data_IF_246193087912
#
_entry.id   IF_246193087912
#
_cell.length_a   1.000
_cell.length_b   1.000
_cell.length_c   1.000
_cell.angle_alpha   90.00
_cell.angle_beta   90.00
_cell.angle_gamma   90.00
#
_symmetry.space_group_name_H-M   'P 1'
#
loop_
_entity.id
_entity.type
_entity.pdbx_description
1 polymer ?
#
# COMPACT_ATOMS: atom_id res chain seq x y z
N UNK A 1 -18.48 -24.83 -77.78
CA UNK A 1 -17.27 -24.64 -77.25
C UNK A 1 -17.05 -23.46 -76.13
N UNK A 2 -16.85 -22.39 -77.09
CA UNK A 2 -16.41 -21.00 -76.31
C UNK A 2 -17.27 -20.57 -75.25
N UNK A 3 -18.52 -20.87 -75.06
CA UNK A 3 -19.15 -20.14 -74.40
C UNK A 3 -19.65 -20.64 -73.26
N UNK A 4 -19.19 -22.83 -73.18
CA UNK A 4 -19.16 -23.40 -72.44
C UNK A 4 -17.98 -22.51 -71.14
N UNK A 5 -17.17 -22.82 -71.70
CA UNK A 5 -15.35 -22.09 -71.17
C UNK A 5 -15.51 -21.33 -70.65
N UNK A 6 -15.83 -20.01 -71.29
CA UNK A 6 -15.88 -18.97 -70.76
C UNK A 6 -17.17 -18.89 -69.11
N UNK A 7 -18.26 -19.62 -68.95
CA UNK A 7 -18.67 -19.93 -68.08
C UNK A 7 -18.21 -20.58 -66.86
N UNK A 8 -17.34 -21.54 -67.56
CA UNK A 8 -16.44 -22.03 -66.71
C UNK A 8 -15.58 -21.07 -65.97
N UNK A 9 -14.86 -20.26 -66.59
CA UNK A 9 -14.23 -19.64 -65.99
C UNK A 9 -14.28 -18.38 -64.82
N UNK A 10 -15.74 -17.91 -65.17
CA UNK A 10 -15.91 -16.76 -64.19
C UNK A 10 -17.28 -17.95 -62.71
N UNK A 11 -17.25 -19.35 -63.34
CA UNK A 11 -17.45 -19.96 -61.58
C UNK A 11 -16.28 -20.60 -61.14
N UNK A 12 -14.92 -20.63 -62.19
CA UNK A 12 -14.30 -20.73 -60.90
C UNK A 12 -13.33 -19.69 -60.45
N UNK A 13 -13.52 -18.31 -60.97
CA UNK A 13 -12.90 -17.65 -60.48
C UNK A 13 -13.70 -16.92 -59.34
N UNK A 14 -14.88 -16.60 -59.56
CA UNK A 14 -15.99 -16.37 -58.18
C UNK A 14 -16.07 -17.60 -57.25
N UNK A 15 -15.62 -18.89 -57.40
CA UNK A 15 -15.30 -19.56 -56.14
C UNK A 15 -14.31 -19.38 -55.50
N UNK A 16 -13.18 -18.93 -56.01
CA UNK A 16 -11.77 -18.38 -55.65
C UNK A 16 -11.69 -17.10 -54.66
N UNK A 17 -12.31 -16.20 -55.59
CA UNK A 17 -12.70 -14.63 -55.10
C UNK A 17 -13.60 -15.23 -53.25
N UNK A 18 -14.70 -16.02 -53.80
CA UNK A 18 -15.00 -16.13 -52.10
C UNK A 18 -13.83 -17.01 -50.93
N UNK A 19 -13.53 -17.91 -51.70
CA UNK A 19 -12.64 -18.66 -50.55
C UNK A 19 -11.68 -17.90 -50.40
N UNK A 20 -11.14 -17.20 -50.97
CA UNK A 20 -9.96 -16.02 -50.65
C UNK A 20 -10.62 -15.43 -48.93
N UNK A 21 -11.87 -14.23 -49.66
CA UNK A 21 -12.20 -13.15 -48.77
C UNK A 21 -13.15 -14.20 -47.38
N UNK A 22 -13.41 -15.55 -47.32
CA UNK A 22 -13.74 -16.38 -46.05
C UNK A 22 -13.21 -16.87 -45.75
N UNK A 23 -11.30 -17.19 -46.03
CA UNK A 23 -10.49 -17.25 -45.55
C UNK A 23 -9.70 -16.13 -44.88
N UNK A 24 -9.91 -15.14 -45.51
CA UNK A 24 -9.13 -13.71 -44.94
C UNK A 24 -9.44 -13.28 -43.57
N UNK A 25 -11.36 -13.44 -43.52
CA UNK A 25 -12.23 -12.47 -42.79
C UNK A 25 -12.08 -13.91 -41.61
N UNK A 26 -11.82 -15.17 -41.54
CA UNK A 26 -11.93 -15.59 -40.75
C UNK A 26 -10.56 -15.76 -40.03
N UNK A 27 -9.64 -15.32 -40.42
CA UNK A 27 -7.73 -15.18 -39.81
C UNK A 27 -8.13 -13.84 -39.39
N UNK A 28 -8.45 -12.88 -40.05
CA UNK A 28 -9.14 -11.22 -39.23
C UNK A 28 -9.51 -11.47 -37.74
N UNK A 29 -10.97 -12.22 -37.57
CA UNK A 29 -11.64 -12.46 -36.57
C UNK A 29 -10.59 -12.81 -35.42
N UNK A 30 -9.81 -14.28 -35.77
CA UNK A 30 -8.99 -15.21 -34.99
C UNK A 30 -8.33 -14.39 -34.59
N UNK A 31 -7.49 -13.48 -34.96
CA UNK A 31 -6.11 -12.00 -34.84
C UNK A 31 -7.05 -11.35 -34.10
N UNK A 32 -7.70 -10.90 -34.07
CA UNK A 32 -8.30 -9.42 -33.58
C UNK A 32 -9.10 -10.58 -31.85
N UNK A 33 -9.93 -11.94 -31.97
CA UNK A 33 -10.00 -12.47 -30.42
C UNK A 33 -8.22 -12.84 -29.78
N UNK A 34 -7.68 -13.11 -30.57
CA UNK A 34 -6.05 -13.50 -30.03
C UNK A 34 -5.78 -12.31 -29.41
N UNK A 35 -5.82 -10.87 -30.11
CA UNK A 35 -5.65 -9.74 -29.12
C UNK A 35 -6.03 -9.12 -28.25
N UNK A 36 -7.25 -9.58 -28.54
CA UNK A 36 -8.36 -9.37 -27.22
C UNK A 36 -7.91 -10.12 -25.93
N UNK A 37 -7.59 -11.36 -26.26
CA UNK A 37 -7.58 -12.01 -24.81
C UNK A 37 -6.22 -11.95 -24.42
N UNK A 38 -5.19 -11.69 -25.38
CA UNK A 38 -3.63 -11.25 -25.04
C UNK A 38 -4.11 -9.64 -23.74
N UNK A 39 -4.27 -8.82 -24.60
CA UNK A 39 -5.21 -7.29 -23.38
C UNK A 39 -5.52 -8.00 -22.49
N UNK A 40 -6.68 -9.15 -22.26
CA UNK A 40 -7.23 -8.84 -20.95
C UNK A 40 -6.17 -10.10 -20.36
N UNK A 41 -5.35 -10.82 -20.52
CA UNK A 41 -3.97 -11.43 -19.90
C UNK A 41 -3.21 -10.57 -19.46
N UNK A 42 -2.97 -9.83 -20.07
CA UNK A 42 -1.62 -8.67 -19.15
C UNK A 42 -2.55 -7.98 -18.41
N UNK A 43 -3.96 -6.93 -18.96
CA UNK A 43 -4.68 -6.49 -18.16
C UNK A 43 -5.14 -7.15 -16.41
N UNK A 44 -5.35 -8.45 -16.55
CA UNK A 44 -5.39 -9.10 -15.60
C UNK A 44 -4.29 -9.70 -14.82
N UNK A 45 -2.98 -9.56 -15.49
CA UNK A 45 -1.98 -9.49 -14.50
C UNK A 45 -0.95 -8.63 -14.02
N UNK A 46 -1.44 -7.26 -14.66
CA UNK A 46 -1.00 -6.25 -14.06
C UNK A 46 -2.01 -5.84 -13.09
N UNK A 47 -2.92 -5.82 -12.98
CA UNK A 47 -3.79 -5.98 -11.77
C UNK A 47 -3.94 -6.69 -10.38
N UNK A 48 -3.32 -8.25 -10.74
CA UNK A 48 -2.74 -9.40 -9.94
C UNK A 48 -1.72 -8.66 -9.65
N UNK A 49 -0.53 -8.13 -9.84
CA UNK A 49 0.37 -7.49 -9.53
C UNK A 49 -0.05 -6.14 -8.47
N UNK A 50 -0.58 -5.21 -8.64
CA UNK A 50 -0.52 -4.28 -8.49
C UNK A 50 -1.50 -4.41 -6.92
N UNK A 51 -2.25 -5.62 -6.79
CA UNK A 51 -3.30 -5.85 -5.66
C UNK A 51 -2.40 -6.62 -4.81
N UNK A 52 -1.05 -7.60 -4.85
CA UNK A 52 0.26 -8.25 -4.23
C UNK A 52 1.04 -6.72 -3.82
N UNK A 53 1.21 -5.78 -4.35
CA UNK A 53 2.13 -4.69 -4.17
C UNK A 53 1.43 -4.07 -2.92
N UNK A 54 0.05 -3.49 -3.23
CA UNK A 54 -0.89 -3.12 -2.51
C UNK A 54 -0.99 -3.86 -0.72
N UNK A 55 -0.97 -5.33 -1.19
CA UNK A 55 -1.32 -6.20 -0.02
C UNK A 55 -0.09 -6.23 0.73
N UNK A 56 1.24 -5.67 0.27
CA UNK A 56 2.56 -6.14 0.94
C UNK A 56 2.41 -4.23 1.59
N UNK A 57 2.51 -3.61 1.10
CA UNK A 57 2.24 -2.17 1.50
C UNK A 57 1.79 -2.30 2.74
N UNK A 58 0.50 -3.21 2.81
CA UNK A 58 -0.76 -2.96 3.95
C UNK A 58 0.23 -3.73 5.19
N UNK A 59 0.26 -4.76 4.82
CA UNK A 59 0.69 -5.48 5.79
C UNK A 59 2.26 -4.81 6.75
N UNK A 60 2.99 -4.10 6.00
CA UNK A 60 4.35 -3.44 6.00
C UNK A 60 3.60 -1.94 6.93
N UNK A 61 2.82 -1.49 6.64
CA UNK A 61 1.75 -0.41 7.36
C UNK A 61 1.53 -0.89 8.75
N UNK A 62 0.85 -2.35 8.60
CA UNK A 62 0.35 -2.40 9.89
C UNK A 62 1.46 -3.06 11.03
N UNK A 63 2.46 -3.78 10.31
CA UNK A 63 3.34 -4.03 11.33
C UNK A 63 4.33 -2.74 11.75
N UNK A 64 4.85 -1.97 11.31
CA UNK A 64 4.91 -0.41 11.66
C UNK A 64 3.87 0.14 12.64
N UNK A 65 2.82 0.36 12.51
CA UNK A 65 1.87 0.49 13.39
C UNK A 65 2.15 -0.23 15.03
N UNK A 66 1.80 -1.55 14.51
CA UNK A 66 2.29 -2.02 15.93
C UNK A 66 3.13 -2.09 16.54
N UNK A 67 4.64 -1.53 15.94
CA UNK A 67 5.59 -1.39 16.82
C UNK A 67 5.80 0.56 17.24
N UNK A 68 5.12 1.20 16.73
CA UNK A 68 4.50 2.70 16.88
C UNK A 68 4.05 2.64 18.38
N UNK A 69 2.94 1.55 18.39
CA UNK A 69 1.74 1.32 19.63
C UNK A 69 2.86 0.68 20.44
N UNK A 70 3.53 -0.04 20.09
CA UNK A 70 4.29 -0.57 21.38
C UNK A 70 5.30 0.69 22.16
N UNK A 71 6.17 1.25 21.27
CA UNK A 71 6.77 2.13 21.54
C UNK A 71 6.25 3.43 22.56
N UNK A 72 4.89 3.75 22.32
CA UNK A 72 4.31 4.36 22.87
C UNK A 72 3.59 3.98 24.01
N UNK A 73 4.07 2.84 24.39
CA UNK A 73 3.11 2.43 25.49
C UNK A 73 4.51 2.10 26.51
N UNK A 74 5.60 1.92 25.82
CA UNK A 74 6.75 1.69 26.21
C UNK A 74 6.86 3.53 27.04
N UNK A 75 7.01 4.30 26.22
CA UNK A 75 7.35 5.77 26.77
C UNK A 75 6.31 6.45 27.75
N UNK A 76 4.87 5.72 27.75
CA UNK A 76 3.81 5.94 28.68
C UNK A 76 4.39 5.62 29.83
N UNK A 77 5.03 4.29 30.02
CA UNK A 77 5.40 3.90 30.91
C UNK A 77 6.25 4.35 31.55
N UNK A 78 7.25 4.65 30.89
CA UNK A 78 8.65 5.42 31.73
C UNK A 78 8.64 7.04 32.10
N UNK A 79 6.98 7.51 31.29
CA UNK A 79 6.65 8.62 32.20
C UNK A 79 6.12 8.76 33.18
N UNK A 80 5.18 7.66 33.61
CA UNK A 80 4.47 7.62 34.83
C UNK A 80 5.64 7.12 35.70
N UNK A 81 6.21 6.09 35.82
CA UNK A 81 7.86 6.06 35.95
C UNK A 81 8.37 7.18 36.69
N UNK A 82 8.77 7.96 35.79
CA UNK A 82 9.58 9.11 36.06
C UNK A 82 8.34 10.27 37.16
N UNK A 83 7.24 10.57 37.02
CA UNK A 83 6.30 11.27 37.54
C UNK A 83 6.10 10.69 38.68
N UNK A 84 6.14 9.20 39.20
CA UNK A 84 6.12 9.07 40.34
C UNK A 84 7.20 9.41 41.08
N UNK A 85 8.40 8.98 40.50
CA UNK A 85 9.88 9.37 41.23
C UNK A 85 9.94 10.43 41.39
N UNK A 86 9.20 11.76 40.53
CA UNK A 86 9.12 13.38 40.82
C UNK A 86 8.59 13.59 42.21
N UNK A 87 7.44 12.69 42.10
CA UNK A 87 6.14 13.12 43.04
C UNK A 87 6.76 12.85 44.65
N UNK A 88 7.56 11.59 44.26
CA UNK A 88 8.40 11.31 46.07
C UNK A 88 8.99 12.01 45.86
N UNK A 89 9.82 12.59 45.17
CA UNK A 89 11.12 13.96 45.09
C UNK A 89 10.36 14.87 45.66
N UNK A 90 9.27 15.55 45.28
CA UNK A 90 8.87 16.55 46.02
C UNK A 90 8.20 16.58 46.84
N UNK A 91 7.65 15.38 47.64
CA UNK A 91 7.34 15.04 48.84
C UNK A 91 8.44 15.34 49.97
N UNK A 92 9.64 14.53 49.57
CA UNK A 92 10.65 14.59 50.29
C UNK A 92 11.45 16.08 50.61
N UNK A 93 10.97 16.68 49.63
CA UNK A 93 11.64 18.20 49.36
C UNK A 93 10.39 19.15 50.62
N UNK A 94 9.13 18.84 50.48
CA UNK A 94 8.20 20.08 51.32
C UNK A 94 8.39 19.44 52.54
N UNK A 95 8.79 17.92 53.01
CA UNK A 95 8.35 17.45 54.16
C UNK A 95 9.63 17.72 54.87
N UNK A 96 11.27 17.99 54.15
CA UNK A 96 12.43 18.54 54.81
C UNK A 96 12.33 19.88 55.49
N UNK A 97 12.90 19.99 56.48
CA UNK A 97 12.58 21.18 57.48
C UNK A 97 13.49 22.25 56.75
N UNK A 98 13.35 23.70 56.76
CA UNK A 98 13.59 24.62 55.49
C UNK A 98 15.73 25.12 56.55
N UNK A 99 15.88 24.60 58.02
CA UNK A 99 17.00 24.20 58.62
C UNK A 99 18.19 23.82 57.29
N UNK A 100 17.96 22.81 56.76
CA UNK A 100 18.56 21.87 55.93
C UNK A 100 19.01 22.36 54.64
N UNK A 101 18.06 23.56 54.56
CA UNK A 101 18.34 24.10 53.40
C UNK A 101 19.86 24.89 53.10
N UNK A 102 20.68 24.41 52.24
CA UNK A 102 21.67 25.31 52.02
C UNK A 102 21.52 26.62 51.46
N UNK A 103 22.50 27.52 51.51
CA UNK A 103 22.40 29.62 50.95
C UNK A 103 21.21 29.17 49.61
N UNK A 104 21.44 28.46 48.55
CA UNK A 104 20.96 28.00 47.45
C UNK A 104 19.72 27.40 47.27
N UNK A 105 19.42 26.57 48.24
CA UNK A 105 18.18 25.68 48.39
C UNK A 105 16.99 26.64 47.96
N UNK A 106 16.53 27.66 49.21
CA UNK A 106 15.30 28.03 49.12
C UNK A 106 14.71 28.76 48.21
N UNK A 107 15.45 28.76 46.98
CA UNK A 107 15.13 29.22 45.43
C UNK A 107 14.61 28.34 44.79
N UNK A 108 15.32 27.52 44.82
CA UNK A 108 15.50 26.07 44.13
C UNK A 108 13.88 25.07 44.42
N UNK A 109 13.52 25.49 45.74
CA UNK A 109 12.72 24.80 46.39
C UNK A 109 11.04 25.53 46.19
N UNK A 110 11.44 26.40 46.07
CA UNK A 110 10.04 27.64 45.80
C UNK A 110 9.95 27.74 44.25
N UNK A 111 11.15 26.99 43.30
CA UNK A 111 10.53 27.18 41.70
C UNK A 111 10.11 25.46 41.87
N UNK A 112 10.37 24.27 42.51
CA UNK A 112 9.94 23.48 42.35
C UNK A 112 8.19 22.95 42.74
N UNK A 113 8.23 24.23 44.31
CA UNK A 113 6.75 24.11 45.05
C UNK A 113 6.01 24.99 43.49
N UNK A 114 6.45 25.89 42.86
CA UNK A 114 4.88 26.61 42.03
C UNK A 114 4.76 25.78 40.82
N UNK A 115 5.57 24.31 40.59
CA UNK A 115 5.29 24.30 39.06
C UNK A 115 3.59 23.20 39.95
N UNK A 116 3.06 23.19 38.72
CA UNK A 116 1.61 22.63 38.25
C UNK A 116 1.49 21.54 38.54
#
# INVERSE_FOLDING_TARGET
MQRITTILLILVSSALGWNVWQNHTLKTDLALERSALSQMVDKRDAWKQKANEVADELGYAERSRRLAEADLKALQEELAEQAEDYDVLRRRIQESPASDDGEVAPVLRSTLEALP
#
